data_IF_091756023141
#
_entry.id   IF_091756023141
#
_cell.length_a   1.000
_cell.length_b   1.000
_cell.length_c   1.000
_cell.angle_alpha   90.00
_cell.angle_beta   90.00
_cell.angle_gamma   90.00
#
_symmetry.space_group_name_H-M   'P 1'
#
loop_
_entity.id
_entity.type
_entity.pdbx_description
1 polymer ?
#
# COMPACT_ATOMS: atom_id res chain seq x y z
N UNK A 1 41.30 18.32 -31.79
CA UNK A 1 40.93 19.21 -31.44
C UNK A 1 39.08 18.48 -30.98
N UNK A 2 39.35 17.84 -30.22
CA UNK A 2 38.83 17.61 -28.76
C UNK A 2 37.54 17.51 -29.02
N UNK A 3 36.84 15.33 -28.42
CA UNK A 3 35.93 15.47 -28.66
C UNK A 3 35.56 15.77 -27.14
N UNK A 4 36.05 16.03 -26.30
CA UNK A 4 36.11 15.92 -24.57
C UNK A 4 35.34 17.63 -24.34
N UNK A 5 35.19 18.37 -25.38
CA UNK A 5 34.33 19.64 -25.41
C UNK A 5 32.99 19.31 -25.93
N UNK A 6 32.62 18.69 -26.37
CA UNK A 6 31.26 18.05 -27.03
C UNK A 6 30.21 17.62 -25.46
N UNK A 7 31.50 16.88 -24.90
CA UNK A 7 30.72 15.83 -24.04
C UNK A 7 29.96 17.08 -22.75
N UNK A 8 31.33 17.88 -22.64
CA UNK A 8 30.91 19.05 -21.39
C UNK A 8 29.85 19.89 -21.76
N UNK A 9 29.12 19.82 -22.95
CA UNK A 9 28.04 20.72 -23.25
C UNK A 9 27.20 20.84 -23.31
N UNK A 10 26.41 18.95 -22.79
CA UNK A 10 25.46 18.03 -22.89
C UNK A 10 24.81 18.48 -21.01
N UNK A 11 25.49 18.99 -20.01
CA UNK A 11 25.88 18.16 -18.79
C UNK A 11 25.16 19.28 -18.47
N UNK A 12 24.45 20.82 -18.55
CA UNK A 12 24.30 22.27 -17.96
C UNK A 12 23.20 22.83 -18.36
N UNK A 13 21.79 21.91 -18.62
CA UNK A 13 20.64 22.23 -18.69
C UNK A 13 19.63 21.12 -18.21
N UNK A 14 19.86 20.57 -16.92
CA UNK A 14 19.34 19.59 -15.67
C UNK A 14 18.80 20.72 -15.05
N UNK A 15 17.95 21.61 -14.96
CA UNK A 15 17.76 21.90 -14.07
C UNK A 15 17.08 21.24 -12.59
N UNK A 16 17.39 21.89 -11.73
CA UNK A 16 17.06 20.96 -10.21
C UNK A 16 16.02 20.33 -10.48
N UNK A 17 16.11 19.18 -10.51
CA UNK A 17 14.82 18.45 -10.11
C UNK A 17 14.22 18.78 -8.82
N UNK A 18 13.28 19.50 -8.44
CA UNK A 18 12.75 20.63 -7.02
C UNK A 18 12.99 18.81 -6.43
N UNK A 19 13.67 18.49 -5.49
CA UNK A 19 13.48 17.37 -5.28
C UNK A 19 12.36 17.94 -3.92
N UNK A 20 11.08 16.96 -4.43
CA UNK A 20 10.16 16.88 -3.61
C UNK A 20 10.45 16.51 -1.90
N UNK A 21 10.01 17.68 -1.55
CA UNK A 21 10.48 17.73 0.07
C UNK A 21 9.41 16.58 0.88
N UNK A 22 10.17 15.22 1.44
CA UNK A 22 9.89 14.09 1.77
C UNK A 22 8.68 14.36 2.80
N UNK A 23 7.95 14.13 3.15
CA UNK A 23 6.74 14.25 3.61
C UNK A 23 6.28 13.08 4.84
N UNK A 24 6.87 13.50 6.10
CA UNK A 24 6.95 12.31 6.97
C UNK A 24 5.63 11.60 7.71
N UNK A 25 6.19 10.09 7.20
CA UNK A 25 4.72 9.33 7.20
C UNK A 25 5.01 8.69 8.87
N UNK A 26 3.37 7.94 9.10
CA UNK A 26 3.30 7.40 10.58
C UNK A 26 4.02 5.58 10.47
N UNK A 27 4.12 5.46 8.99
CA UNK A 27 5.03 3.97 8.55
C UNK A 27 6.79 4.39 9.07
N UNK A 28 7.12 5.47 9.12
CA UNK A 28 8.50 5.98 9.51
C UNK A 28 8.86 5.38 10.43
N UNK A 29 7.82 5.66 11.42
CA UNK A 29 8.32 5.52 12.81
C UNK A 29 8.78 3.68 12.86
N UNK A 30 7.25 3.11 12.32
CA UNK A 30 6.95 2.25 12.74
C UNK A 30 8.21 0.79 11.75
N UNK A 31 8.81 1.09 10.53
CA UNK A 31 9.66 0.63 9.56
C UNK A 31 11.02 0.74 10.86
N UNK A 32 11.31 2.14 11.33
CA UNK A 32 12.50 2.08 11.79
C UNK A 32 12.61 1.26 13.57
N UNK A 33 11.28 0.74 13.79
CA UNK A 33 11.22 0.26 15.11
C UNK A 33 11.35 -1.36 14.58
N UNK A 34 10.63 -1.75 13.62
CA UNK A 34 10.66 -3.10 13.08
C UNK A 34 12.01 -3.54 12.39
N UNK A 35 12.86 -2.73 11.76
CA UNK A 35 13.78 -2.77 11.35
C UNK A 35 15.38 -3.24 12.31
N UNK A 36 14.53 -2.30 13.43
CA UNK A 36 15.47 -3.05 14.91
C UNK A 36 15.14 -4.56 15.46
N UNK A 37 14.18 -5.04 15.24
CA UNK A 37 13.63 -6.05 15.92
C UNK A 37 13.78 -7.96 14.87
N UNK A 38 13.75 -7.35 13.49
CA UNK A 38 13.82 -8.73 12.84
C UNK A 38 14.66 -8.23 11.59
N UNK A 39 14.99 -9.32 10.91
CA UNK A 39 16.05 -9.32 9.65
C UNK A 39 15.34 -8.57 8.31
N UNK A 40 13.91 -8.86 8.06
CA UNK A 40 13.37 -8.02 7.05
C UNK A 40 12.21 -7.25 7.05
N UNK A 41 11.94 -6.33 6.46
CA UNK A 41 10.74 -5.59 6.70
C UNK A 41 9.91 -5.66 5.22
N UNK A 42 8.89 -6.24 5.09
CA UNK A 42 8.15 -6.39 3.97
C UNK A 42 6.97 -5.18 4.15
N UNK A 43 7.12 -4.02 3.37
CA UNK A 43 6.62 -2.88 3.07
C UNK A 43 5.34 -3.51 2.08
N UNK A 44 3.69 -3.35 2.13
CA UNK A 44 2.84 -3.68 1.20
C UNK A 44 1.69 -2.25 1.39
N UNK A 45 1.09 -2.65 0.63
CA UNK A 45 -0.10 -1.72 0.34
C UNK A 45 -0.28 -0.89 -0.67
N UNK A 46 -1.69 -0.51 -1.33
CA UNK A 46 -1.85 -0.13 -2.59
C UNK A 46 -1.09 0.58 -3.32
N UNK A 47 -1.27 0.79 -4.83
CA UNK A 47 -0.19 1.72 -5.41
C UNK A 47 0.12 2.94 -5.43
N UNK A 48 0.69 3.47 -5.62
CA UNK A 48 1.08 4.88 -5.12
C UNK A 48 1.15 5.58 -3.87
N UNK A 49 0.42 4.78 -2.86
CA UNK A 49 0.67 5.09 -1.98
C UNK A 49 2.44 5.62 -0.89
N UNK A 50 3.00 5.29 -1.38
CA UNK A 50 4.27 6.12 -1.04
C UNK A 50 5.32 5.14 -0.46
N UNK A 51 5.01 3.60 -0.85
CA UNK A 51 6.03 2.65 -0.13
C UNK A 51 7.61 2.50 -0.26
N UNK A 52 7.91 2.71 -1.82
CA UNK A 52 8.99 2.76 -2.21
C UNK A 52 9.70 4.00 -1.61
N UNK A 53 9.13 5.15 -1.73
CA UNK A 53 9.83 6.64 -1.18
C UNK A 53 9.57 6.54 0.18
N UNK A 54 8.91 5.84 1.29
CA UNK A 54 9.18 5.43 2.37
C UNK A 54 10.75 4.99 2.96
N UNK A 55 10.38 3.45 2.16
CA UNK A 55 11.66 2.87 2.25
C UNK A 55 13.11 3.42 1.93
N UNK A 56 12.82 3.92 0.57
CA UNK A 56 14.34 4.90 0.82
C UNK A 56 15.13 5.63 1.18
N UNK A 57 13.92 6.27 2.63
CA UNK A 57 14.20 7.29 3.41
C UNK A 57 15.14 6.50 4.54
N UNK A 58 15.05 5.10 4.87
CA UNK A 58 15.79 4.06 5.35
C UNK A 58 16.48 3.43 4.66
N UNK A 59 16.57 3.03 3.64
CA UNK A 59 17.48 2.26 2.92
C UNK A 59 19.11 3.04 2.34
N UNK A 60 20.15 2.12 2.97
CA UNK A 60 21.28 2.59 2.55
C UNK A 60 21.79 1.78 0.96
N UNK A 61 20.86 1.03 0.35
CA UNK A 61 21.42 0.26 -1.33
C UNK A 61 19.60 -0.12 -1.86
N UNK A 62 19.63 0.08 -2.77
CA UNK A 62 18.28 -0.32 -3.67
C UNK A 62 18.79 -0.81 -4.68
N UNK A 63 17.87 -2.19 -5.05
CA UNK A 63 17.27 -2.72 -6.46
C UNK A 63 15.60 -2.56 -6.23
N UNK A 64 15.41 -1.89 -8.02
CA UNK A 64 14.22 -1.80 -8.47
C UNK A 64 13.99 -3.17 -9.27
N UNK A 65 13.34 -3.43 -8.88
CA UNK A 65 13.14 -5.21 -10.05
C UNK A 65 12.52 -4.76 -11.22
N UNK A 66 11.40 -3.68 -11.13
CA UNK A 66 10.54 -2.78 -12.33
C UNK A 66 11.41 -2.26 -13.08
N UNK A 67 12.37 -1.92 -12.87
CA UNK A 67 13.78 -1.12 -14.05
C UNK A 67 13.70 -1.23 -15.18
N UNK A 68 13.16 -0.46 -16.40
CA UNK A 68 12.67 -1.09 -17.65
C UNK A 68 13.98 -1.73 -17.98
N UNK A 69 15.10 -0.95 -17.86
CA UNK A 69 16.35 -1.24 -18.65
C UNK A 69 17.32 -2.78 -17.83
N UNK A 70 16.88 -3.23 -16.00
CA UNK A 70 17.28 -4.26 -15.66
C UNK A 70 16.25 -5.25 -15.63
N UNK A 71 15.04 -5.07 -16.13
CA UNK A 71 13.94 -6.22 -15.72
C UNK A 71 14.16 -7.46 -15.83
N UNK A 72 14.71 -8.00 -17.05
CA UNK A 72 14.74 -8.63 -17.57
C UNK A 72 16.10 -9.57 -17.12
N UNK A 73 17.41 -8.40 -17.07
CA UNK A 73 18.43 -9.14 -15.95
C UNK A 73 18.12 -9.33 -14.73
N UNK A 74 17.45 -8.67 -13.95
CA UNK A 74 17.68 -8.60 -12.35
C UNK A 74 16.40 -9.78 -12.13
N UNK A 75 15.33 -10.40 -12.91
CA UNK A 75 14.42 -11.45 -13.08
C UNK A 75 15.45 -12.96 -13.08
N UNK A 76 16.23 -12.89 -14.15
CA UNK A 76 17.46 -14.20 -14.41
C UNK A 76 17.76 -14.11 -13.66
N UNK A 77 18.65 -13.47 -12.76
CA UNK A 77 20.01 -12.80 -11.58
C UNK A 77 19.29 -13.39 -10.47
N UNK A 78 17.91 -13.21 -10.34
CA UNK A 78 17.02 -13.49 -9.21
C UNK A 78 16.79 -15.19 -9.43
N UNK A 79 16.96 -15.81 -10.26
CA UNK A 79 16.86 -17.53 -10.59
C UNK A 79 17.98 -18.13 -10.46
N UNK A 80 19.48 -17.39 -11.00
CA UNK A 80 20.93 -18.10 -11.56
C UNK A 80 21.50 -17.74 -9.91
N UNK A 81 20.97 -16.66 -9.43
CA UNK A 81 22.06 -16.10 -8.06
C UNK A 81 21.49 -14.50 -7.20
N UNK A 82 20.54 -15.42 -6.70
CA UNK A 82 19.54 -14.47 -5.96
C UNK A 82 20.67 -13.62 -4.97
N UNK A 83 21.56 -14.09 -4.50
CA UNK A 83 22.62 -13.75 -3.55
C UNK A 83 23.08 -12.27 -3.98
N UNK A 84 23.41 -12.16 -5.30
CA UNK A 84 23.96 -11.40 -5.79
C UNK A 84 22.81 -9.99 -6.07
N UNK A 85 21.98 -10.10 -6.33
CA UNK A 85 21.08 -9.07 -5.95
C UNK A 85 20.64 -8.38 -4.12
N UNK A 86 20.98 -9.18 -3.24
CA UNK A 86 20.82 -8.90 -2.23
C UNK A 86 21.80 -8.73 -1.64
N UNK A 87 22.96 -8.45 -2.24
CA UNK A 87 24.47 -8.08 -1.94
C UNK A 87 24.40 -6.53 -2.10
N UNK A 88 25.09 -5.91 -1.26
CA UNK A 88 25.24 -4.51 -0.82
C UNK A 88 24.95 -3.94 0.65
N UNK A 89 25.16 -2.10 0.69
CA UNK A 89 24.77 -1.24 2.18
C UNK A 89 23.35 -2.31 2.47
N UNK A 90 23.37 -2.24 4.22
CA UNK A 90 21.90 -2.50 4.51
C UNK A 90 21.28 -1.53 5.21
N UNK A 91 19.88 -1.64 5.77
CA UNK A 91 19.25 -2.13 5.00
C UNK A 91 18.97 -1.81 3.57
N UNK A 92 18.96 -2.65 2.64
CA UNK A 92 19.17 -2.99 1.52
C UNK A 92 17.20 -3.11 0.65
N UNK A 93 16.97 -2.05 -0.08
CA UNK A 93 15.59 -2.08 -0.28
C UNK A 93 15.52 -3.25 -1.75
N UNK A 94 14.75 -3.86 -1.71
CA UNK A 94 14.07 -4.78 -3.16
C UNK A 94 12.92 -4.48 -2.88
N UNK A 95 12.65 -3.44 -4.37
CA UNK A 95 11.38 -2.78 -4.94
C UNK A 95 10.30 -3.68 -5.83
N UNK A 96 9.26 -3.81 -5.38
CA UNK A 96 8.74 -4.53 -6.25
C UNK A 96 8.83 -5.96 -6.64
N UNK A 97 9.52 -6.98 -5.16
CA UNK A 97 9.55 -7.54 -4.98
C UNK A 97 8.78 -8.92 -5.53
N UNK A 98 7.47 -9.06 -5.93
CA UNK A 98 6.82 -9.96 -6.02
C UNK A 98 7.01 -10.45 -7.86
N UNK A 99 7.82 -9.75 -9.05
CA UNK A 99 8.57 -9.93 -9.79
C UNK A 99 9.26 -10.82 -9.60
N UNK A 100 10.10 -11.46 -8.63
CA UNK A 100 10.71 -12.35 -8.11
C UNK A 100 10.88 -12.94 -6.77
N UNK A 101 10.01 -13.66 -6.55
CA UNK A 101 9.65 -14.48 -5.23
C UNK A 101 10.40 -15.20 -4.98
N UNK A 102 11.44 -15.62 -5.34
CA UNK A 102 12.44 -16.74 -4.64
C UNK A 102 13.23 -15.84 -3.98
N UNK A 103 13.16 -14.28 -4.21
CA UNK A 103 14.60 -13.53 -3.62
C UNK A 103 13.70 -13.76 -1.89
N UNK A 104 12.45 -14.20 -1.74
CA UNK A 104 11.97 -14.20 -0.12
C UNK A 104 13.02 -15.34 0.65
N UNK A 105 13.07 -16.54 -0.10
CA UNK A 105 13.58 -17.65 0.48
C UNK A 105 15.24 -17.00 0.89
N UNK A 106 15.97 -16.74 -0.02
CA UNK A 106 17.10 -16.13 -0.62
C UNK A 106 17.76 -15.05 0.68
N UNK A 107 16.68 -14.32 0.82
CA UNK A 107 16.72 -13.36 2.01
C UNK A 107 16.53 -13.78 3.63
N UNK A 108 15.85 -14.90 3.39
CA UNK A 108 15.71 -15.66 4.66
C UNK A 108 17.21 -16.53 4.98
N UNK A 109 17.63 -17.00 3.78
CA UNK A 109 19.03 -17.67 4.00
C UNK A 109 20.07 -16.69 5.01
N UNK A 110 19.90 -15.98 3.61
CA UNK A 110 20.69 -14.34 4.20
C UNK A 110 20.74 -13.63 5.41
N UNK A 111 19.85 -13.49 5.97
CA UNK A 111 19.12 -13.32 6.99
C UNK A 111 19.80 -14.36 8.31
N UNK A 112 19.66 -15.94 8.08
CA UNK A 112 20.27 -16.56 8.95
C UNK A 112 21.82 -16.81 9.34
N UNK A 113 22.26 -15.61 7.86
CA UNK A 113 23.96 -16.38 8.05
C UNK A 113 24.67 -15.05 7.90
N UNK A 114 24.08 -13.53 8.28
CA UNK A 114 24.86 -12.56 8.13
C UNK A 114 24.40 -12.29 9.56
N UNK A 115 23.94 -12.84 10.61
CA UNK A 115 23.47 -12.30 12.13
C UNK A 115 23.29 -11.02 12.38
N UNK A 116 22.37 -10.67 11.28
CA UNK A 116 22.04 -9.04 11.71
C UNK A 116 20.27 -8.88 11.68
N UNK A 117 20.34 -7.88 12.42
CA UNK A 117 19.02 -7.71 12.43
C UNK A 117 18.62 -5.82 10.90
N UNK A 118 17.61 -5.23 10.27
CA UNK A 118 17.56 -4.79 9.45
C UNK A 118 18.09 -5.02 8.64
N UNK A 119 18.17 -6.07 7.95
CA UNK A 119 19.04 -6.14 6.53
C UNK A 119 18.47 -5.88 5.18
N UNK A 120 16.72 -6.28 5.17
CA UNK A 120 16.38 -5.69 4.36
C UNK A 120 15.21 -5.32 4.27
N UNK A 121 14.76 -4.43 3.36
CA UNK A 121 13.48 -3.54 3.09
C UNK A 121 12.67 -4.25 1.86
N UNK A 122 11.50 -4.58 1.73
CA UNK A 122 10.69 -5.36 0.38
C UNK A 122 9.75 -4.29 0.62
N UNK A 123 9.77 -4.08 -0.98
CA UNK A 123 8.41 -3.49 -0.86
C UNK A 123 7.42 -3.72 -2.40
N UNK A 124 5.64 -3.83 -2.10
CA UNK A 124 5.23 -5.05 -3.23
C UNK A 124 3.83 -4.05 -3.31
N UNK A 125 3.38 -3.78 -3.92
CA UNK A 125 1.67 -3.08 -4.25
C UNK A 125 0.93 -4.44 -4.22
N UNK A 126 0.96 -5.81 -4.13
CA UNK A 126 0.26 -6.75 -4.43
C UNK A 126 0.84 -8.34 -3.81
N UNK A 127 0.22 -8.70 -3.00
CA UNK A 127 0.97 -10.40 -3.03
C UNK A 127 0.92 -11.35 -3.93
N UNK A 128 2.06 -12.09 -3.86
CA UNK A 128 2.12 -12.27 -5.45
C UNK A 128 1.22 -13.83 -5.76
N UNK A 129 1.29 -13.45 -7.44
CA UNK A 129 0.11 -14.14 -7.67
C UNK A 129 0.57 -15.70 -7.71
N UNK A 130 2.16 -16.00 -7.94
CA UNK A 130 2.20 -17.41 -7.65
C UNK A 130 3.26 -17.80 -6.53
N UNK A 131 2.91 -18.20 -5.81
CA UNK A 131 3.25 -18.74 -3.88
C UNK A 131 4.36 -19.58 -4.55
N UNK A 132 4.09 -20.36 -5.14
CA UNK A 132 4.73 -21.79 -5.43
C UNK A 132 6.50 -22.03 -5.11
N UNK A 133 7.16 -21.03 -5.74
CA UNK A 133 8.62 -20.63 -5.49
C UNK A 133 8.98 -19.88 -3.81
N UNK A 134 7.69 -19.57 -2.94
CA UNK A 134 8.09 -19.37 -1.69
C UNK A 134 7.96 -20.82 -0.80
N UNK A 135 9.63 -21.84 -0.26
CA UNK A 135 8.54 -22.31 0.57
C UNK A 135 9.15 -22.35 2.35
N UNK A 136 9.16 -20.91 2.64
CA UNK A 136 9.19 -20.86 3.98
C UNK A 136 8.40 -19.40 4.07
N UNK A 137 7.52 -19.87 5.18
CA UNK A 137 6.51 -18.22 5.94
C UNK A 137 7.49 -17.09 6.26
N UNK A 138 8.75 -16.86 6.40
CA UNK A 138 9.77 -16.25 6.58
C UNK A 138 9.51 -15.92 8.62
N UNK A 139 9.14 -16.77 9.02
CA UNK A 139 8.35 -16.28 10.99
C UNK A 139 9.80 -16.07 11.55
N UNK A 140 9.50 -15.22 12.10
CA UNK A 140 10.64 -14.94 13.18
C UNK A 140 11.75 -13.94 12.52
N UNK A 141 11.94 -14.19 10.69
CA UNK A 141 12.64 -13.04 10.40
C UNK A 141 12.27 -12.17 9.41
N UNK A 142 11.11 -12.05 9.59
CA UNK A 142 10.72 -11.56 8.32
C UNK A 142 9.04 -10.20 9.25
N UNK A 143 8.97 -9.47 8.67
CA UNK A 143 7.58 -8.26 9.65
C UNK A 143 7.15 -7.58 8.18
N UNK A 144 5.66 -7.52 8.72
CA UNK A 144 4.74 -6.67 8.20
C UNK A 144 4.47 -5.57 7.76
N UNK A 145 4.45 -4.78 7.29
CA UNK A 145 4.18 -3.65 7.53
C UNK A 145 2.89 -2.93 6.30
N UNK A 146 1.44 -3.11 6.28
CA UNK A 146 0.62 -2.10 5.81
C UNK A 146 0.44 -1.11 5.65
N UNK A 147 0.97 -0.53 4.83
CA UNK A 147 1.25 1.19 4.62
C UNK A 147 -0.09 1.51 3.59
N UNK A 148 -0.58 2.37 4.13
CA UNK A 148 -2.28 3.14 3.61
C UNK A 148 -1.60 4.20 3.00
N UNK A 149 -2.71 5.09 2.08
CA UNK A 149 -2.76 6.47 2.16
C UNK A 149 -2.14 7.28 3.17
N UNK A 150 -1.95 8.74 2.67
CA UNK A 150 -1.71 9.52 3.75
C UNK A 150 -3.19 9.95 4.59
N UNK A 151 -3.03 10.11 5.87
CA UNK A 151 -4.17 10.34 6.97
C UNK A 151 -3.86 12.28 6.63
N UNK A 152 -4.99 12.50 6.82
CA UNK A 152 -5.35 13.97 7.41
C UNK A 152 -3.90 14.76 7.70
N UNK A 153 -3.86 14.05 8.58
CA UNK A 153 -1.99 14.27 9.80
C UNK A 153 -1.03 14.51 8.91
N UNK A 154 -0.50 13.72 7.64
CA UNK A 154 0.20 13.69 6.97
C UNK A 154 0.27 14.23 6.09
N UNK A 155 -0.78 14.32 5.39
CA UNK A 155 -1.00 15.19 4.45
C UNK A 155 -0.89 17.06 4.93
N UNK A 156 -1.31 17.33 5.97
CA UNK A 156 -1.35 18.84 6.37
C UNK A 156 -2.58 19.35 6.33
N UNK A 157 -3.90 18.42 6.06
CA UNK A 157 -5.14 19.00 6.30
C UNK A 157 -5.68 19.20 7.40
N UNK A 158 -5.01 18.07 8.57
CA UNK A 158 -5.57 18.02 9.84
C UNK A 158 -4.55 19.22 11.02
N UNK A 159 -5.22 20.24 11.69
CA UNK A 159 -4.39 20.72 12.89
C UNK A 159 -3.32 19.99 13.99
N UNK A 160 -4.23 18.66 13.82
CA UNK A 160 -3.75 17.81 14.99
C UNK A 160 -3.84 18.17 16.67
N UNK A 161 -4.39 19.15 16.81
CA UNK A 161 -4.77 19.41 18.25
C UNK A 161 -5.48 18.30 18.69
N UNK A 162 -6.36 17.57 18.53
CA UNK A 162 -6.77 16.31 19.41
C UNK A 162 -5.73 15.23 18.83
N UNK A 163 -5.43 14.25 19.81
CA UNK A 163 -4.91 13.17 19.57
C UNK A 163 -6.10 11.78 20.17
N UNK A 164 -6.03 11.10 19.20
CA UNK A 164 -7.09 10.05 19.78
C UNK A 164 -6.07 9.17 20.79
N UNK A 165 -4.83 9.22 21.42
CA UNK A 165 -3.59 8.68 21.96
C UNK A 165 -3.93 9.26 22.98
N UNK A 166 -4.14 10.98 23.35
CA UNK A 166 -4.28 11.28 24.26
C UNK A 166 -5.73 11.80 24.93
N UNK A 167 -6.98 11.33 24.23
CA UNK A 167 -7.87 10.51 24.59
C UNK A 167 -7.96 9.50 25.68
N UNK A 168 -7.31 8.48 25.41
CA UNK A 168 -6.71 7.19 26.48
C UNK A 168 -6.20 7.38 27.37
N UNK A 169 -4.95 7.82 27.19
CA UNK A 169 -3.92 8.30 27.96
C UNK A 169 -4.61 9.25 28.99
N UNK A 170 -5.41 10.39 29.25
CA UNK A 170 -6.03 11.18 29.52
C UNK A 170 -7.87 11.35 29.26
N UNK A 171 -8.47 10.53 30.17
CA UNK A 171 -10.32 10.53 29.52
C UNK A 171 -10.72 11.77 30.44
N UNK A 172 -10.22 12.25 31.27
CA UNK A 172 -10.49 13.21 31.64
C UNK A 172 -10.61 14.89 31.40
N UNK A 173 -9.82 14.54 30.02
CA UNK A 173 -9.39 15.89 30.02
C UNK A 173 -10.53 16.93 28.87
N UNK A 174 -9.98 17.60 29.45
CA UNK A 174 -11.52 18.88 28.58
C UNK A 174 -10.81 19.47 27.36
N UNK A 175 -11.31 19.04 26.22
CA UNK A 175 -10.63 18.87 24.67
C UNK A 175 -11.66 20.21 23.90
N UNK A 176 -10.99 21.03 23.74
CA UNK A 176 -11.36 22.05 23.37
C UNK A 176 -10.54 22.06 21.57
N UNK A 177 -10.82 22.33 20.12
CA UNK A 177 -10.22 22.23 18.96
C UNK A 177 -11.09 23.09 17.84
N UNK A 178 -10.77 23.54 17.25
CA UNK A 178 -11.62 23.99 16.06
C UNK A 178 -10.98 23.40 15.00
N UNK A 179 -11.47 23.14 13.75
CA UNK A 179 -11.57 23.10 12.36
C UNK A 179 -12.40 23.81 11.87
N UNK A 180 -11.10 24.11 10.72
CA UNK A 180 -11.62 25.67 9.76
C UNK A 180 -11.85 24.69 8.44
N UNK A 181 -12.46 23.50 8.58
CA UNK A 181 -12.78 22.81 7.35
C UNK A 181 -14.44 23.23 6.91
N UNK A 182 -15.19 23.60 6.00
CA UNK A 182 -16.41 23.15 6.16
C UNK A 182 -17.17 22.05 5.37
N UNK A 183 -18.47 21.75 5.08
CA UNK A 183 -18.84 20.31 4.50
C UNK A 183 -18.25 19.99 2.88
N UNK A 184 -18.10 21.57 2.40
CA UNK A 184 -16.96 20.91 0.62
C UNK A 184 -15.79 20.67 0.92
N UNK A 185 -15.11 20.98 1.64
CA UNK A 185 -14.22 21.01 1.57
C UNK A 185 -14.04 19.23 2.38
N UNK A 186 -14.67 18.91 3.12
CA UNK A 186 -13.93 17.49 3.92
C UNK A 186 -14.77 16.66 2.55
N UNK A 187 -16.05 16.95 1.88
CA UNK A 187 -16.53 16.56 0.71
C UNK A 187 -15.34 15.77 -0.53
N UNK A 188 -14.41 16.96 -0.45
CA UNK A 188 -13.62 17.03 -1.52
C UNK A 188 -12.35 16.06 -0.92
N UNK A 189 -12.18 16.54 0.25
CA UNK A 189 -10.76 15.78 0.84
C UNK A 189 -11.22 14.50 1.02
N UNK A 190 -12.19 13.52 0.90
CA UNK A 190 -12.94 12.38 0.78
C UNK A 190 -12.68 11.88 -0.61
N UNK A 191 -13.35 13.14 -1.42
CA UNK A 191 -12.90 12.78 -3.31
C UNK A 191 -11.44 12.55 -3.53
N UNK A 192 -10.64 13.66 -3.18
CA UNK A 192 -9.18 13.27 -3.55
C UNK A 192 -8.46 12.22 -3.12
N UNK A 193 -8.95 11.78 -1.65
CA UNK A 193 -8.15 10.80 -1.00
C UNK A 193 -6.65 11.40 -0.32
N UNK A 194 -5.93 10.08 -0.42
CA UNK A 194 -4.76 10.37 0.80
C UNK A 194 -3.51 10.19 -0.02
N UNK A 195 -3.60 9.80 -1.58
CA UNK A 195 -2.41 9.63 -2.38
C UNK A 195 -1.00 10.89 -2.00
N UNK A 196 -0.20 10.69 -2.09
CA UNK A 196 0.79 11.40 -2.04
C UNK A 196 1.08 12.57 -2.89
N UNK A 197 0.96 12.33 -3.93
CA UNK A 197 0.94 13.26 -5.25
C UNK A 197 0.01 14.33 -5.40
N UNK A 198 -1.57 13.52 -4.42
CA UNK A 198 -2.57 14.58 -4.65
C UNK A 198 -2.90 15.39 -3.57
N UNK A 199 -2.28 15.38 -2.49
CA UNK A 199 -2.08 16.43 -1.13
C UNK A 199 -1.27 17.66 -1.82
N UNK A 200 -0.63 17.43 -3.46
CA UNK A 200 0.58 18.54 -3.70
C UNK A 200 0.38 19.05 -4.94
N UNK A 201 -1.22 18.59 -5.53
CA UNK A 201 -1.58 19.48 -6.74
C UNK A 201 -2.42 20.35 -6.80
N UNK A 202 -3.00 21.07 -7.69
CA UNK A 202 -4.58 21.70 -7.03
C UNK A 202 -5.52 21.23 -7.29
N UNK A 203 -6.78 21.66 -6.86
CA UNK A 203 -7.79 20.57 -6.16
C UNK A 203 -8.46 20.39 -7.57
N UNK A 204 -8.69 20.94 -8.67
CA UNK A 204 -9.00 20.00 -9.70
C UNK A 204 -8.30 18.74 -9.93
N UNK A 205 -6.83 18.87 -10.24
CA UNK A 205 -5.78 17.83 -11.00
C UNK A 205 -5.85 16.59 -9.91
N UNK A 206 -5.99 16.90 -8.31
CA UNK A 206 -6.29 16.07 -7.34
C UNK A 206 -7.28 14.91 -7.90
N UNK A 207 -8.46 15.63 -7.81
CA UNK A 207 -9.42 15.10 -8.56
C UNK A 207 -9.53 14.00 -9.51
N UNK A 208 -8.82 14.39 -10.62
CA UNK A 208 -8.60 13.50 -11.82
C UNK A 208 -7.77 12.52 -11.39
N UNK A 209 -6.56 12.70 -10.73
CA UNK A 209 -5.90 11.61 -10.20
C UNK A 209 -6.49 10.25 -9.27
N UNK A 210 -7.51 11.09 -8.70
CA UNK A 210 -7.83 9.62 -7.68
C UNK A 210 -9.29 8.95 -8.51
N UNK A 211 -9.62 9.83 -9.85
CA UNK A 211 -10.64 9.04 -10.79
C UNK A 211 -9.39 7.92 -11.68
N UNK A 212 -8.33 8.73 -12.52
CA UNK A 212 -7.70 7.62 -13.13
C UNK A 212 -7.06 6.45 -12.29
N UNK A 213 -6.57 6.82 -10.96
CA UNK A 213 -6.51 5.73 -9.91
C UNK A 213 -7.62 4.57 -10.16
N UNK A 214 -8.68 4.98 -9.67
CA UNK A 214 -10.26 4.22 -10.17
C UNK A 214 -10.29 3.14 -11.08
N UNK A 215 -10.24 3.76 -12.92
CA UNK A 215 -10.41 3.55 -14.01
C UNK A 215 -8.92 1.96 -13.62
N UNK A 216 -7.71 2.58 -13.39
CA UNK A 216 -7.06 2.06 -13.29
C UNK A 216 -7.22 0.66 -12.76
N UNK A 217 -7.96 0.54 -11.28
CA UNK A 217 -8.02 -0.52 -10.58
C UNK A 217 -9.34 -1.36 -11.52
N UNK A 218 -9.85 -0.87 -11.75
CA UNK A 218 -11.30 -1.74 -12.08
C UNK A 218 -11.06 -2.19 -14.22
N UNK A 219 -10.63 -1.09 -14.60
CA UNK A 219 -10.50 -1.71 -16.04
C UNK A 219 -9.17 -2.80 -16.00
N UNK A 220 -8.16 -2.60 -15.09
CA UNK A 220 -6.59 -3.20 -15.37
C UNK A 220 -6.12 -3.70 -13.80
N UNK A 221 -6.07 -3.52 -13.30
CA UNK A 221 -5.20 -4.27 -11.98
C UNK A 221 -6.16 -5.41 -11.43
N UNK A 222 -7.57 -5.18 -11.04
CA UNK A 222 -8.51 -6.34 -10.47
C UNK A 222 -8.34 -7.55 -11.19
N UNK A 223 -8.19 -7.61 -12.74
CA UNK A 223 -7.70 -8.64 -13.51
C UNK A 223 -6.50 -9.24 -13.41
N UNK A 224 -5.41 -8.61 -12.80
CA UNK A 224 -3.79 -8.88 -12.81
C UNK A 224 -3.71 -9.67 -11.78
N UNK A 225 -4.41 -9.46 -10.25
CA UNK A 225 -3.93 -9.95 -8.99
C UNK A 225 -3.71 -11.66 -9.50
N UNK A 226 -4.59 -12.74 -9.91
CA UNK A 226 -4.83 -13.33 -10.02
C UNK A 226 -4.66 -13.86 -11.09
N UNK A 227 -4.42 -13.37 -12.56
CA UNK A 227 -4.98 -13.76 -13.76
C UNK A 227 -6.73 -13.73 -14.64
N UNK A 228 -7.24 -13.70 -13.52
CA UNK A 228 -8.98 -13.68 -13.30
C UNK A 228 -9.43 -12.82 -14.35
N UNK A 229 -9.85 -12.96 -15.43
CA UNK A 229 -11.02 -11.90 -16.34
C UNK A 229 -11.67 -11.20 -15.72
N UNK A 230 -11.54 -10.52 -14.96
CA UNK A 230 -12.83 -9.61 -14.46
C UNK A 230 -13.58 -8.34 -15.31
N UNK A 231 -15.04 -8.34 -15.40
CA UNK A 231 -15.90 -7.44 -15.75
C UNK A 231 -15.38 -5.78 -15.06
N UNK A 232 -15.12 -5.06 -16.09
CA UNK A 232 -14.83 -3.64 -15.21
C UNK A 232 -16.09 -3.05 -14.84
N UNK A 233 -17.24 -3.32 -15.82
CA UNK A 233 -18.68 -2.62 -14.88
C UNK A 233 -19.07 -3.40 -13.78
N UNK A 234 -18.65 -4.83 -13.95
CA UNK A 234 -19.02 -5.84 -12.65
C UNK A 234 -18.72 -5.12 -11.12
N UNK A 235 -17.09 -4.73 -11.61
CA UNK A 235 -16.63 -4.18 -10.78
C UNK A 235 -16.77 -2.92 -9.64
N UNK A 236 -17.69 -1.84 -11.37
CA UNK A 236 -17.53 -0.20 -10.45
C UNK A 236 -18.93 -0.81 -9.84
N UNK A 237 -19.87 -2.09 -10.37
CA UNK A 237 -20.97 -2.33 -9.65
C UNK A 237 -21.08 -2.09 -8.26
N UNK A 238 -19.82 -3.35 -8.21
CA UNK A 238 -19.74 -3.78 -6.48
C UNK A 238 -19.00 -2.69 -6.03
N UNK A 239 -18.37 -2.19 -6.32
CA UNK A 239 -17.63 -0.72 -6.00
C UNK A 239 -18.32 0.56 -5.32
N UNK A 240 -19.56 0.93 -6.03
CA UNK A 240 -20.43 1.57 -5.59
C UNK A 240 -21.41 1.05 -4.48
N UNK A 241 -21.97 -0.38 -4.72
CA UNK A 241 -22.23 -1.05 -3.35
C UNK A 241 -21.78 -0.82 -2.35
N UNK A 242 -20.15 -1.20 -2.21
CA UNK A 242 -19.60 -0.64 -1.21
C UNK A 242 -19.39 0.64 -0.52
N UNK A 243 -19.80 1.48 -1.68
CA UNK A 243 -19.31 3.11 -0.76
C UNK A 243 -20.68 2.95 -0.42
N UNK A 244 -21.83 2.82 -0.72
CA UNK A 244 -23.11 3.14 -0.01
C UNK A 244 -23.15 2.39 1.32
N UNK A 245 -22.23 1.78 1.39
CA UNK A 245 -22.19 0.50 2.33
C UNK A 245 -21.19 1.11 3.49
N UNK A 246 -20.37 2.03 3.12
CA UNK A 246 -19.49 2.09 3.62
C UNK A 246 -19.25 2.75 5.75
N UNK A 247 -17.89 1.40 5.99
CA UNK A 247 -18.10 1.60 7.33
C UNK A 247 -19.26 0.87 8.23
N UNK A 248 -19.69 0.07 7.40
CA UNK A 248 -20.72 -0.95 7.87
C UNK A 248 -20.51 -2.41 7.38
N UNK A 249 -21.10 -2.87 9.31
CA UNK A 249 -21.14 -4.43 8.93
C UNK A 249 -22.21 -5.27 7.94
N UNK A 250 -21.99 -5.47 6.67
CA UNK A 250 -22.56 -5.64 5.60
C UNK A 250 -22.15 -7.06 4.98
N UNK A 251 -23.13 -7.82 5.04
CA UNK A 251 -23.12 -9.60 4.48
C UNK A 251 -22.90 -9.09 3.00
N UNK A 252 -22.46 -10.06 1.93
CA UNK A 252 -22.59 -10.32 0.57
C UNK A 252 -23.67 -10.04 -0.02
N UNK A 253 -24.46 -10.97 0.68
CA UNK A 253 -25.92 -11.00 0.54
C UNK A 253 -26.60 -9.92 0.52
N UNK A 254 -26.33 -8.83 1.25
CA UNK A 254 -26.72 -7.64 1.33
C UNK A 254 -26.26 -6.86 -0.11
N UNK A 255 -24.89 -6.95 -0.36
CA UNK A 255 -24.18 -6.51 -1.35
C UNK A 255 -24.84 -6.75 -2.99
N UNK A 256 -25.08 -8.05 -2.60
CA UNK A 256 -26.04 -8.81 -4.11
C UNK A 256 -27.50 -7.67 -4.62
N UNK A 257 -28.58 -7.85 -3.64
CA UNK A 257 -29.56 -7.29 -3.66
C UNK A 257 -29.49 -6.08 -3.66
N UNK A 258 -28.49 -5.18 -3.25
CA UNK A 258 -28.39 -3.59 -3.32
C UNK A 258 -27.88 -3.66 -4.89
N UNK A 259 -27.31 -4.26 -5.38
CA UNK A 259 -26.99 -4.19 -6.80
C UNK A 259 -27.73 -5.18 -7.71
N UNK A 260 -28.52 -5.64 -7.55
CA UNK A 260 -29.91 -5.91 -7.80
C UNK A 260 -30.75 -5.10 -8.21
N UNK A 261 -30.93 -4.30 -6.81
CA UNK A 261 -32.32 -3.65 -6.98
C UNK A 261 -31.68 -2.16 -7.50
N UNK A 262 -30.53 -1.89 -7.65
CA UNK A 262 -30.03 -0.18 -8.27
C UNK A 262 -29.84 -0.61 -10.10
N UNK A 263 -29.02 -1.74 -10.27
CA UNK A 263 -28.78 -2.22 -11.77
C UNK A 263 -29.25 -3.51 -12.52
N UNK A 264 -30.71 -3.90 -12.12
CA UNK A 264 -31.10 -4.97 -12.53
C UNK A 264 -30.55 -5.91 -12.84
N UNK A 265 -29.33 -5.99 -12.90
CA UNK A 265 -28.85 -7.68 -13.42
C UNK A 265 -28.40 -8.11 -12.07
N UNK A 266 -28.70 -9.85 -12.27
CA UNK A 266 -28.30 -10.88 -11.24
C UNK A 266 -26.76 -11.18 -11.03
N UNK A 267 -27.15 -10.79 -9.67
CA UNK A 267 -25.34 -10.94 -9.39
C UNK A 267 -25.57 -12.20 -8.38
N UNK A 268 -24.54 -12.83 -8.45
CA UNK A 268 -23.93 -14.32 -8.14
C UNK A 268 -23.08 -13.86 -6.95
N UNK A 269 -23.23 -14.72 -5.53
CA UNK A 269 -22.84 -13.95 -4.03
C UNK A 269 -21.05 -14.52 -4.47
N UNK A 270 -20.81 -15.77 -5.04
CA UNK A 270 -19.76 -15.97 -5.37
C UNK A 270 -18.63 -15.16 -6.31
N UNK A 271 -19.62 -14.89 -7.49
CA UNK A 271 -18.95 -13.31 -8.15
C UNK A 271 -18.47 -12.50 -6.90
N UNK A 272 -19.65 -11.83 -6.35
CA UNK A 272 -19.23 -10.66 -5.30
C UNK A 272 -18.00 -11.26 -4.51
N UNK A 273 -17.57 -12.50 -4.03
CA UNK A 273 -17.06 -12.66 -3.16
C UNK A 273 -15.70 -12.37 -3.39
N UNK A 274 -15.67 -13.20 -4.74
CA UNK A 274 -14.30 -12.79 -5.76
C UNK A 274 -13.94 -11.55 -5.93
N UNK A 275 -14.35 -10.82 -6.21
CA UNK A 275 -14.58 -9.46 -6.67
C UNK A 275 -13.99 -8.88 -5.39
N UNK A 276 -14.70 -8.74 -4.05
CA UNK A 276 -13.76 -8.49 -3.04
C UNK A 276 -12.82 -8.81 -2.29
N UNK A 277 -12.79 -10.25 -2.51
CA UNK A 277 -11.31 -10.76 -2.31
C UNK A 277 -9.91 -10.34 -3.07
N UNK A 278 -10.39 -9.77 -4.71
CA UNK A 278 -9.57 -9.05 -5.34
C UNK A 278 -9.17 -8.15 -5.32
N UNK A 279 -9.84 -7.16 -4.61
CA UNK A 279 -9.72 -5.58 -4.25
C UNK A 279 -9.18 -5.65 -2.91
N UNK A 280 -9.65 -6.48 -2.04
CA UNK A 280 -8.25 -6.77 -0.74
C UNK A 280 -6.92 -7.24 -0.94
N UNK A 281 -6.90 -8.05 -1.87
CA UNK A 281 -5.58 -8.40 -2.36
C UNK A 281 -4.82 -7.28 -3.01
N UNK A 282 -5.30 -5.91 -3.84
CA UNK A 282 -4.87 -4.78 -4.40
C UNK A 282 -4.74 -3.70 -3.28
N UNK A 283 -5.51 -3.98 -2.07
CA UNK A 283 -5.29 -3.10 -0.80
C UNK A 283 -6.78 -1.78 -1.18
N UNK A 284 -7.51 -1.70 -2.06
CA UNK A 284 -7.94 -1.31 -2.52
C UNK A 284 -9.25 -1.14 -1.65
N UNK A 285 -10.06 -2.33 -0.97
CA UNK A 285 -10.91 -2.88 0.24
C UNK A 285 -9.84 -3.05 1.02
N UNK A 286 -10.45 -2.65 2.60
CA UNK A 286 -10.15 -3.67 3.78
C UNK A 286 -11.44 -3.90 4.89
N UNK A 287 -10.80 -4.72 5.49
CA UNK A 287 -11.81 -5.07 6.44
C UNK A 287 -11.14 -4.51 8.14
N UNK A 288 -12.12 -3.96 8.83
CA UNK A 288 -11.79 -3.50 10.10
C UNK A 288 -12.30 -4.97 11.43
N UNK A 289 -11.42 -5.55 11.51
CA UNK A 289 -11.67 -6.37 12.73
C UNK A 289 -12.81 -6.07 13.88
N UNK A 290 -13.13 -6.50 14.61
CA UNK A 290 -14.09 -6.16 15.20
C UNK A 290 -13.40 -6.18 16.81
N UNK A 291 -13.58 -5.18 17.74
CA UNK A 291 -12.71 -5.24 18.35
C UNK A 291 -13.72 -5.77 19.77
N UNK A 292 -13.22 -6.83 20.78
CA UNK A 292 -14.03 -7.25 21.98
C UNK A 292 -12.75 -7.11 22.66
N UNK A 293 -12.90 -6.50 23.79
CA UNK A 293 -11.99 -6.38 25.30
C UNK A 293 -12.44 -7.95 25.59
N UNK A 294 -13.00 -8.63 25.73
CA UNK A 294 -13.08 -9.79 26.64
C UNK A 294 -12.90 -10.92 25.32
N UNK A 295 -11.47 -11.34 25.47
CA UNK A 295 -10.31 -12.71 24.96
C UNK A 295 -11.36 -13.88 25.04
N UNK A 296 -12.37 -14.12 26.13
CA UNK A 296 -12.72 -15.28 26.68
C UNK A 296 -14.40 -15.48 25.82
N UNK A 297 -14.46 -14.39 25.69
CA UNK A 297 -16.08 -14.77 25.08
C UNK A 297 -16.23 -14.97 23.77
N UNK A 298 -17.11 -16.02 23.33
CA UNK A 298 -17.56 -16.61 21.82
C UNK A 298 -18.33 -15.84 21.06
N UNK A 299 -18.81 -14.61 21.59
CA UNK A 299 -19.41 -13.89 21.17
C UNK A 299 -18.53 -12.50 19.80
N UNK A 300 -17.32 -12.74 20.71
CA UNK A 300 -16.34 -12.26 19.84
C UNK A 300 -15.80 -12.77 18.52
N UNK A 301 -15.66 -14.05 18.24
CA UNK A 301 -15.37 -14.96 17.03
C UNK A 301 -16.66 -14.68 16.29
N UNK A 302 -18.49 -14.27 16.27
CA UNK A 302 -19.63 -14.25 15.86
C UNK A 302 -19.65 -12.56 15.43
N UNK A 303 -18.84 -11.55 15.82
CA UNK A 303 -18.76 -10.28 15.44
C UNK A 303 -18.25 -10.06 13.84
N UNK A 304 -19.50 -9.77 13.37
CA UNK A 304 -18.93 -9.64 11.69
C UNK A 304 -18.09 -8.19 11.50
N UNK A 305 -16.91 -8.38 10.44
CA UNK A 305 -15.84 -7.25 10.71
C UNK A 305 -16.81 -5.94 9.78
N UNK A 306 -16.29 -4.35 9.89
CA UNK A 306 -16.23 -3.67 9.18
C UNK A 306 -15.75 -3.20 8.16
N UNK A 307 -16.32 -3.30 6.83
CA UNK A 307 -15.69 -2.58 5.43
C UNK A 307 -15.58 -1.41 5.35
N UNK A 308 -14.28 -0.78 4.59
CA UNK A 308 -13.98 0.24 4.11
C UNK A 308 -12.83 0.65 3.02
N UNK A 309 -12.33 1.62 2.04
CA UNK A 309 -11.82 1.46 1.44
C UNK A 309 -11.31 3.09 0.95
#
# INVERSE_FOLDING_TARGET
MHISQIINNFATEKGNPIMKEYKARIADKILSRRLKSVGAVLIQGPKWCGKTTTAEQQAQSVVYMDDPELIAQNIELAKLSPKNLLAGATPRLIDEWQLAPQLWDAARFEIDHRDGLGQFIFTGSAVPADTSNIHHTGTGRFSWLTMRTMSLSESGDSSNEVSLKDLFDHPNLDIFATNNHNIDDIAWLICRGGWPKATIVDKEVALDMAYSYYEAVVNTDISRIDNVNRDAEKAKRILRSLARNQCAQVAINTICADIENNDTTPTNRITVASYIDALKKIFVLEDSAAWNPNLRSKTAIRTSDTRYF
#
